data_IF_593628691103
#
_entry.id   IF_593628691103
#
_cell.length_a   1.000
_cell.length_b   1.000
_cell.length_c   1.000
_cell.angle_alpha   90.00
_cell.angle_beta   90.00
_cell.angle_gamma   90.00
#
_symmetry.space_group_name_H-M   'P 1'
#
loop_
_entity.id
_entity.type
_entity.pdbx_description
1 polymer ?
#
# COMPACT_ATOMS: atom_id res chain seq x y z
N UNK A 1 -18.63 62.43 -4.78
CA UNK A 1 -19.10 61.70 -4.40
C UNK A 1 -18.43 60.22 -4.94
N UNK A 2 -18.06 60.02 -3.36
CA UNK A 2 -16.67 58.46 -3.62
C UNK A 2 -17.14 57.19 -4.66
N UNK A 3 -16.75 57.16 -5.41
CA UNK A 3 -17.14 55.43 -6.10
C UNK A 3 -16.07 54.81 -5.47
N UNK A 4 -16.41 53.79 -4.56
CA UNK A 4 -16.14 52.73 -3.93
C UNK A 4 -15.63 51.43 -4.93
N UNK A 5 -14.49 51.39 -4.87
CA UNK A 5 -14.03 50.09 -5.72
C UNK A 5 -13.83 49.36 -4.81
N UNK A 6 -14.74 48.17 -4.75
CA UNK A 6 -15.03 47.05 -3.93
C UNK A 6 -13.82 45.89 -5.04
N UNK A 7 -12.78 45.46 -4.50
CA UNK A 7 -11.81 44.61 -5.26
C UNK A 7 -12.30 43.51 -3.67
N UNK A 8 -12.83 42.65 -4.99
CA UNK A 8 -13.55 41.01 -4.14
C UNK A 8 -11.85 40.29 -4.54
N UNK A 9 -11.34 40.16 -3.38
CA UNK A 9 -10.42 39.11 -3.64
C UNK A 9 -10.74 37.49 -3.24
N UNK A 10 -11.45 37.03 -4.52
CA UNK A 10 -11.21 35.72 -4.97
C UNK A 10 -10.11 34.88 -4.29
N UNK A 11 -10.38 34.61 -3.06
CA UNK A 11 -9.50 33.21 -2.65
C UNK A 11 -9.67 31.99 -3.31
N UNK A 12 -9.49 31.60 -4.54
CA UNK A 12 -9.03 30.13 -5.15
C UNK A 12 -8.24 29.36 -4.19
N UNK A 13 -9.28 28.79 -3.35
CA UNK A 13 -8.37 27.63 -2.84
C UNK A 13 -7.82 26.33 -3.48
N UNK A 14 -6.77 26.75 -3.51
CA UNK A 14 -6.04 25.29 -3.98
C UNK A 14 -6.79 23.93 -3.41
N UNK A 15 -6.99 23.25 -4.10
CA UNK A 15 -7.75 21.51 -3.90
C UNK A 15 -6.37 21.17 -3.68
N UNK A 16 -6.41 21.00 -2.54
CA UNK A 16 -5.27 20.01 -1.73
C UNK A 16 -5.59 18.56 -2.53
N UNK A 17 -4.73 17.92 -3.45
CA UNK A 17 -4.60 16.93 -3.75
C UNK A 17 -4.38 15.83 -2.68
N UNK A 18 -6.29 15.52 -1.76
CA UNK A 18 -6.17 14.91 -0.84
C UNK A 18 -6.30 13.14 -1.98
N UNK A 19 -5.11 12.36 -1.45
CA UNK A 19 -5.26 10.98 -1.91
C UNK A 19 -6.81 10.51 -1.65
N UNK A 20 -7.13 9.28 -2.47
CA UNK A 20 -8.38 8.99 -2.43
C UNK A 20 -9.19 8.09 -1.25
N UNK A 21 -9.63 7.82 -0.79
CA UNK A 21 -9.79 7.32 0.17
C UNK A 21 -9.72 5.79 -0.44
N UNK A 22 -9.43 4.35 0.25
CA UNK A 22 -9.47 2.84 -0.43
C UNK A 22 -11.03 2.26 0.14
N UNK A 23 -11.69 1.85 -0.57
CA UNK A 23 -12.44 1.13 -0.53
C UNK A 23 -12.50 -0.09 0.47
N UNK A 24 -12.00 0.15 1.89
CA UNK A 24 -11.65 -0.52 2.85
C UNK A 24 -12.01 -0.22 4.55
N UNK A 25 -12.96 -1.17 4.79
CA UNK A 25 -13.69 -0.38 6.24
C UNK A 25 -12.60 -0.49 7.28
N UNK A 26 -12.63 0.56 8.59
CA UNK A 26 -11.28 0.49 9.30
C UNK A 26 -12.15 -0.70 10.45
N UNK A 27 -11.28 -1.17 10.78
CA UNK A 27 -11.22 -2.22 11.91
C UNK A 27 -10.13 -3.12 12.32
N UNK A 28 -10.40 -4.84 12.55
CA UNK A 28 -9.00 -5.78 13.04
C UNK A 28 -9.45 -6.38 11.76
N UNK A 29 -8.60 -6.71 10.89
CA UNK A 29 -8.35 -7.34 9.72
C UNK A 29 -7.95 -9.10 10.13
N UNK A 30 -7.99 -9.57 9.75
CA UNK A 30 -7.62 -11.30 9.34
C UNK A 30 -6.78 -11.10 7.95
N UNK A 31 -5.02 -10.91 7.69
CA UNK A 31 -4.64 -11.75 6.76
C UNK A 31 -3.82 -13.01 6.28
N UNK A 32 -3.98 -13.12 5.29
CA UNK A 32 -3.70 -14.42 4.95
C UNK A 32 -2.40 -13.94 3.93
N UNK A 33 -0.80 -14.24 3.86
CA UNK A 33 -0.15 -13.61 3.23
C UNK A 33 0.79 -15.66 2.89
N UNK A 34 0.81 -15.27 1.56
CA UNK A 34 1.51 -16.61 0.85
C UNK A 34 2.68 -16.13 -0.09
N UNK A 35 4.12 -16.48 0.11
CA UNK A 35 5.37 -15.97 -0.41
C UNK A 35 5.32 -17.46 -1.02
N UNK A 36 6.46 -16.92 -2.50
CA UNK A 36 6.63 -17.67 -3.61
C UNK A 36 8.03 -17.01 -3.68
N UNK A 37 9.26 -17.66 -3.41
CA UNK A 37 10.63 -17.37 -3.76
C UNK A 37 10.85 -17.93 -5.25
N UNK A 38 11.54 -17.41 -6.06
CA UNK A 38 12.19 -17.74 -7.60
C UNK A 38 13.10 -18.70 -7.20
N UNK A 39 13.45 -19.88 -7.84
CA UNK A 39 14.59 -20.64 -7.76
C UNK A 39 14.38 -21.91 -6.89
N UNK A 40 13.99 -22.00 -5.48
CA UNK A 40 13.55 -22.99 -4.67
C UNK A 40 12.63 -24.41 -5.13
N UNK A 41 13.55 -25.30 -5.12
CA UNK A 41 13.03 -26.31 -5.00
C UNK A 41 11.27 -26.95 -4.79
N UNK A 42 10.62 -27.68 -5.85
CA UNK A 42 9.76 -27.82 -4.99
C UNK A 42 9.63 -28.94 -4.64
N UNK A 43 8.65 -28.52 -3.49
CA UNK A 43 9.05 -29.45 -1.85
C UNK A 43 9.87 -29.16 -0.28
N UNK A 44 10.32 -27.94 -0.97
CA UNK A 44 10.78 -27.11 0.35
C UNK A 44 9.59 -25.97 0.70
N UNK A 45 9.58 -25.77 2.10
CA UNK A 45 8.68 -25.11 2.91
C UNK A 45 8.81 -23.98 1.84
N UNK A 46 8.00 -23.10 0.81
CA UNK A 46 7.68 -21.91 0.93
C UNK A 46 7.72 -20.98 1.48
N UNK A 47 8.31 -19.91 2.13
CA UNK A 47 8.15 -19.03 3.22
C UNK A 47 6.29 -19.08 3.19
N UNK A 48 5.81 -19.93 4.71
CA UNK A 48 4.42 -20.14 4.64
C UNK A 48 3.43 -19.29 4.47
N UNK A 49 2.15 -20.10 3.91
CA UNK A 49 0.99 -19.57 3.84
C UNK A 49 0.83 -19.24 5.43
N UNK A 50 0.91 -18.07 6.08
CA UNK A 50 0.62 -17.53 7.31
C UNK A 50 -0.38 -16.43 7.43
N UNK A 51 -1.27 -16.51 8.46
CA UNK A 51 -2.07 -15.41 9.04
C UNK A 51 -1.83 -14.65 10.20
N UNK A 52 -1.91 -13.30 9.67
CA UNK A 52 -1.96 -11.81 10.69
C UNK A 52 -2.86 -11.43 11.22
N UNK A 53 -3.04 -10.82 12.20
CA UNK A 53 -4.34 -9.86 12.31
C UNK A 53 -3.87 -8.64 12.58
N UNK A 54 -4.39 -7.38 11.74
CA UNK A 54 -3.76 -6.14 11.91
C UNK A 54 -5.43 -5.49 12.16
N UNK A 55 -4.89 -4.61 13.52
CA UNK A 55 -5.91 -3.51 13.56
C UNK A 55 -5.92 -2.01 12.46
N UNK A 56 -6.63 -1.98 11.71
CA UNK A 56 -6.62 -0.11 10.75
C UNK A 56 -7.48 0.28 10.80
N UNK A 57 -6.66 1.65 11.00
CA UNK A 57 -7.65 2.76 11.32
C UNK A 57 -8.26 3.62 10.58
N UNK A 58 -9.13 4.37 10.77
CA UNK A 58 -9.55 5.02 9.87
C UNK A 58 -8.67 5.86 9.16
N UNK A 59 -7.99 6.70 9.81
CA UNK A 59 -6.52 7.66 9.59
C UNK A 59 -5.63 6.52 8.16
N UNK A 60 -5.32 5.53 8.51
CA UNK A 60 -4.83 4.62 7.38
C UNK A 60 -5.83 4.30 6.06
N UNK A 61 -7.13 4.09 6.55
CA UNK A 61 -8.15 4.07 5.09
C UNK A 61 -8.21 5.35 4.58
N UNK A 62 -7.98 6.60 5.03
CA UNK A 62 -8.00 7.81 3.76
C UNK A 62 -7.30 7.82 3.51
N UNK A 63 -5.40 7.21 3.42
CA UNK A 63 -4.47 7.69 2.48
C UNK A 63 -4.12 6.18 2.06
N UNK A 64 -4.06 5.30 0.65
CA UNK A 64 -3.27 4.42 0.15
C UNK A 64 -2.09 4.32 0.61
N UNK A 65 -1.23 5.29 0.92
CA UNK A 65 -0.09 5.23 1.05
C UNK A 65 0.04 4.57 2.73
N UNK A 66 -0.46 5.01 3.61
CA UNK A 66 -0.75 4.28 5.06
C UNK A 66 -0.88 3.10 5.11
N UNK A 67 -2.08 2.61 4.09
CA UNK A 67 -2.17 1.06 3.98
C UNK A 67 -1.13 0.55 3.65
N UNK A 68 -0.38 0.80 2.38
CA UNK A 68 1.13 0.30 1.53
C UNK A 68 2.19 0.90 2.62
N UNK A 69 2.39 -0.13 3.88
CA UNK A 69 3.25 -0.37 4.63
C UNK A 69 4.75 0.71 3.98
N UNK A 70 5.83 1.37 4.09
CA UNK A 70 6.95 1.64 3.35
C UNK A 70 7.92 1.43 4.39
N UNK A 71 8.77 0.95 4.04
CA UNK A 71 10.23 0.95 5.20
C UNK A 71 10.63 2.59 4.69
N UNK A 72 11.68 2.95 5.69
CA UNK A 72 13.00 4.13 5.55
C UNK A 72 13.42 3.97 4.56
N UNK A 73 13.90 4.98 3.70
CA UNK A 73 15.05 4.82 2.06
C UNK A 73 13.93 4.28 0.97
N UNK A 74 12.58 4.24 1.18
CA UNK A 74 11.76 3.57 0.07
C UNK A 74 10.90 5.03 -0.52
N UNK A 75 11.25 4.74 -1.96
CA UNK A 75 10.26 5.58 -2.85
C UNK A 75 9.27 5.44 -3.48
N UNK A 76 8.39 6.07 -3.59
CA UNK A 76 7.23 5.73 -4.89
C UNK A 76 7.92 5.94 -6.06
N UNK A 77 7.87 4.99 -7.17
CA UNK A 77 8.31 5.40 -8.42
C UNK A 77 6.97 6.14 -9.07
N UNK A 78 5.74 5.09 -8.82
CA UNK A 78 4.54 5.35 -9.26
C UNK A 78 3.65 4.83 -8.03
N UNK A 79 2.54 5.40 -8.28
CA UNK A 79 1.45 5.41 -7.29
C UNK A 79 -0.14 5.95 -8.18
N UNK A 80 -0.39 4.79 -8.43
CA UNK A 80 -2.28 4.51 -9.23
C UNK A 80 -2.94 4.11 -7.99
N UNK A 81 -3.78 5.06 -7.20
CA UNK A 81 -4.98 5.10 -6.32
C UNK A 81 -6.48 5.11 -7.25
N UNK A 82 -7.21 4.35 -6.77
CA UNK A 82 -8.55 4.81 -7.23
C UNK A 82 -9.03 4.25 -6.38
N UNK A 83 -10.66 4.22 -5.41
CA UNK A 83 -11.18 3.44 -4.23
C UNK A 83 -11.10 2.12 -4.43
N UNK A 84 -11.14 1.12 -5.29
CA UNK A 84 -11.47 0.24 -5.40
C UNK A 84 -9.97 -0.86 -5.62
N UNK A 85 -8.76 0.03 -6.18
CA UNK A 85 -7.70 -0.45 -6.91
C UNK A 85 -6.89 0.72 -6.55
N UNK A 86 -4.96 -0.03 -6.15
CA UNK A 86 -4.18 0.49 -5.85
C UNK A 86 -3.23 -0.38 -6.66
N UNK A 87 -2.54 0.53 -7.25
CA UNK A 87 -1.31 -0.24 -8.03
C UNK A 87 -0.17 0.73 -7.54
N UNK A 88 0.59 0.19 -7.28
CA UNK A 88 2.46 1.06 -6.74
C UNK A 88 3.33 0.43 -7.34
N UNK A 89 4.76 1.36 -7.92
CA UNK A 89 5.95 0.74 -8.00
C UNK A 89 6.73 1.77 -7.05
N UNK A 90 7.71 1.28 -6.23
CA UNK A 90 8.81 1.90 -5.65
C UNK A 90 9.91 1.26 -5.66
N UNK A 91 11.07 1.85 -5.20
CA UNK A 91 12.59 1.51 -4.95
C UNK A 91 12.72 1.92 -3.40
N UNK A 92 13.46 1.25 -2.85
CA UNK A 92 14.16 1.03 -1.78
C UNK A 92 15.65 1.15 -2.21
N UNK A 93 16.57 2.09 -1.04
CA UNK A 93 18.28 2.27 -1.20
C UNK A 93 17.96 2.35 0.03
N UNK A 94 18.59 1.22 0.72
CA UNK A 94 19.36 1.20 1.86
C UNK A 94 20.95 1.29 1.63
N UNK A 95 21.81 1.26 3.23
CA UNK A 95 23.41 0.63 2.86
C UNK A 95 23.35 -0.39 2.61
N UNK A 96 22.40 -1.53 2.97
CA UNK A 96 22.30 -3.44 2.66
C UNK A 96 22.40 -3.18 0.94
N UNK A 97 21.97 -3.03 0.90
CA UNK A 97 21.58 -2.67 -1.08
C UNK A 97 20.15 -2.02 -1.69
N UNK A 98 20.07 -2.28 -3.23
CA UNK A 98 18.93 -1.66 -3.47
C UNK A 98 17.76 -2.54 -4.07
N UNK A 99 16.33 -2.25 -3.81
CA UNK A 99 15.38 -3.27 -4.08
C UNK A 99 14.13 -2.83 -4.93
N UNK A 100 13.46 -3.67 -5.35
CA UNK A 100 12.27 -2.93 -5.93
C UNK A 100 10.76 -3.45 -5.62
N UNK A 101 9.76 -2.94 -5.11
CA UNK A 101 8.77 -3.46 -4.86
C UNK A 101 7.78 -2.81 -5.66
N UNK A 102 6.92 -3.90 -6.45
CA UNK A 102 5.83 -3.78 -7.68
C UNK A 102 4.61 -4.17 -6.53
N UNK A 103 3.38 -3.70 -6.64
CA UNK A 103 2.10 -4.51 -5.61
C UNK A 103 1.00 -3.89 -6.34
N UNK A 104 0.04 -4.59 -6.60
CA UNK A 104 -1.37 -4.69 -7.01
C UNK A 104 -2.62 -5.25 -5.57
N UNK A 105 -3.35 -4.32 -5.44
CA UNK A 105 -4.38 -4.67 -4.64
C UNK A 105 -5.99 -4.08 -4.71
N UNK A 106 -6.55 -4.49 -4.76
CA UNK A 106 -8.11 -4.81 -4.94
C UNK A 106 -8.78 -4.97 -3.73
N UNK A 107 -9.99 -3.60 -3.20
CA UNK A 107 -10.39 -3.53 -1.79
C UNK A 107 -11.99 -3.45 -2.34
N UNK A 108 -12.76 -4.16 -1.31
CA UNK A 108 -14.20 -4.77 -1.63
C UNK A 108 -14.97 -4.31 -0.29
N UNK A 109 -14.14 -3.40 0.45
CA UNK A 109 -14.91 -2.53 1.68
C UNK A 109 -14.76 -3.89 3.14
N UNK A 110 -14.78 -5.26 3.32
CA UNK A 110 -14.92 -6.12 4.04
C UNK A 110 -13.83 -7.01 3.67
N UNK A 111 -13.26 -7.19 2.04
CA UNK A 111 -12.53 -7.77 1.87
C UNK A 111 -11.21 -7.07 1.24
N UNK A 112 -10.09 -7.63 0.89
CA UNK A 112 -9.31 -7.28 -0.38
C UNK A 112 -8.38 -8.53 -0.59
N UNK A 113 -8.08 -8.03 -1.95
CA UNK A 113 -6.84 -9.34 -2.19
C UNK A 113 -5.35 -8.47 -3.05
N UNK A 114 -4.77 -9.44 -3.18
CA UNK A 114 -3.55 -8.42 -3.58
C UNK A 114 -1.94 -9.70 -4.01
N UNK A 115 -1.35 -9.09 -5.00
CA UNK A 115 0.01 -9.34 -5.36
C UNK A 115 1.02 -8.53 -5.25
N UNK A 116 1.92 -8.89 -4.50
CA UNK A 116 3.26 -7.98 -4.29
C UNK A 116 4.21 -9.22 -4.98
N UNK A 117 5.31 -8.15 -5.62
CA UNK A 117 6.04 -8.33 -6.01
C UNK A 117 7.85 -8.02 -5.69
N UNK A 118 8.58 -8.56 -5.32
CA UNK A 118 9.61 -7.66 -4.45
C UNK A 118 11.09 -8.53 -5.25
N UNK A 119 12.08 -7.45 -5.57
CA UNK A 119 13.07 -8.07 -5.95
C UNK A 119 14.67 -7.11 -5.71
N UNK A 120 15.44 -8.28 -5.14
CA UNK A 120 16.26 -7.18 -4.28
C UNK A 120 17.47 -8.16 -5.25
N UNK A 121 18.57 -6.83 -5.18
CA UNK A 121 20.24 -7.18 -5.57
C UNK A 121 20.83 -7.51 -4.43
N UNK A 122 21.45 -8.97 -4.29
CA UNK A 122 22.23 -9.30 -3.31
C UNK A 122 23.25 -10.32 -4.34
N UNK A 123 24.41 -9.24 -3.64
CA UNK A 123 26.23 -9.93 -4.33
C UNK A 123 25.96 -9.92 -5.89
N UNK A 124 25.29 -9.11 -6.74
CA UNK A 124 25.25 -9.04 -8.11
C UNK A 124 24.09 -10.05 -9.04
N UNK A 125 23.45 -11.21 -7.31
CA UNK A 125 21.91 -11.85 -8.00
C UNK A 125 20.99 -11.35 -7.49
N UNK A 126 19.72 -11.24 -8.68
CA UNK A 126 18.20 -10.93 -8.41
C UNK A 126 17.51 -11.87 -7.68
N UNK A 127 17.07 -11.51 -6.22
CA UNK A 127 15.92 -12.59 -5.90
C UNK A 127 14.68 -11.66 -5.76
N UNK A 128 13.74 -12.74 -6.72
CA UNK A 128 12.37 -12.16 -6.88
C UNK A 128 11.86 -13.38 -5.70
N UNK A 129 10.91 -12.58 -4.82
CA UNK A 129 9.88 -12.70 -4.43
C UNK A 129 8.29 -12.33 -4.64
N UNK A 130 7.69 -13.51 -4.85
CA UNK A 130 6.23 -12.99 -5.29
C UNK A 130 5.31 -13.47 -4.16
N UNK A 131 4.29 -12.18 -3.46
CA UNK A 131 3.34 -12.72 -2.28
C UNK A 131 2.17 -12.48 -2.44
N UNK A 132 0.94 -13.10 -2.36
CA UNK A 132 -0.25 -13.12 -2.64
C UNK A 132 -0.40 -13.03 -1.37
N UNK A 133 -1.53 -11.98 -1.14
CA UNK A 133 -2.34 -11.26 -0.27
C UNK A 133 -3.94 -11.56 -0.47
N UNK A 134 -4.79 -11.77 1.07
CA UNK A 134 -5.93 -11.84 1.09
C UNK A 134 -6.08 -11.16 2.79
N UNK A 135 -7.33 -10.31 2.85
CA UNK A 135 -7.64 -9.77 4.05
C UNK A 135 -8.60 -9.92 3.82
N UNK A 136 -9.48 -10.21 5.04
CA UNK A 136 -10.92 -9.98 5.78
C UNK A 136 -11.24 -9.23 6.97
N UNK A 137 -11.90 -8.72 6.87
CA UNK A 137 -12.40 -7.58 7.99
C UNK A 137 -13.06 -8.78 9.17
N UNK A 138 -12.42 -8.68 10.89
CA UNK A 138 -13.17 -9.86 11.84
C UNK A 138 -13.86 -9.02 12.68
N UNK A 139 -13.72 -8.15 12.38
CA UNK A 139 -14.77 -7.32 13.52
C UNK A 139 -13.89 -5.44 13.90
N UNK A 140 -14.25 -4.86 14.98
CA UNK A 140 -14.12 -3.64 15.71
C UNK A 140 -12.18 -3.59 15.67
N UNK A 141 -11.47 -2.91 16.05
CA UNK A 141 -10.31 -3.03 16.72
C UNK A 141 -10.48 -3.54 18.32
N UNK A 142 -9.75 -4.32 19.45
CA UNK A 142 -9.92 -4.01 20.61
C UNK A 142 -8.96 -2.61 21.07
N UNK A 143 -9.87 -2.39 22.19
CA UNK A 143 -8.73 -1.30 22.62
C UNK A 143 -7.60 -1.18 23.66
#
# INVERSE_FOLDING_TARGET
MKRLLILTVWCAGLPSALAAPVNMEPGLWEITIQSKMAGMPEGMPQAGKHTVRQCITPDETADARKIIRTQPGCQFDKLDTQSNHVRWKMRCKTPEGSSTSEGEMTYAGQSYQGTLVHSTVMEGQTLRTTQTMQGRRVGPCKK
#
